data_IF_617805643622
#
_entry.id   IF_617805643622
#
_cell.length_a   1.000
_cell.length_b   1.000
_cell.length_c   1.000
_cell.angle_alpha   90.00
_cell.angle_beta   90.00
_cell.angle_gamma   90.00
#
_symmetry.space_group_name_H-M   'P 1'
#
loop_
_entity.id
_entity.type
_entity.pdbx_description
1 polymer ?
#
# COMPACT_ATOMS: atom_id res chain seq x y z
N UNK A 1 12.47 0.59 -32.64
CA UNK A 1 12.06 -0.48 -31.66
C UNK A 1 11.55 0.03 -30.73
N UNK A 2 9.96 0.36 -30.49
CA UNK A 2 9.76 0.74 -29.29
C UNK A 2 9.66 0.14 -27.77
N UNK A 3 9.97 1.15 -26.80
CA UNK A 3 10.52 0.04 -25.52
C UNK A 3 9.13 -0.65 -25.04
N UNK A 4 9.69 -1.75 -24.76
CA UNK A 4 8.46 -2.95 -23.51
C UNK A 4 7.74 -2.00 -22.94
N UNK A 5 6.76 -2.34 -22.55
CA UNK A 5 5.83 -1.69 -21.47
C UNK A 5 6.60 -3.05 -19.89
N UNK A 6 6.49 -1.96 -18.84
CA UNK A 6 6.92 -2.86 -17.91
C UNK A 6 5.63 -2.88 -16.84
N UNK A 7 5.70 -4.18 -15.92
CA UNK A 7 4.47 -4.14 -14.97
C UNK A 7 5.37 -4.83 -13.63
N UNK A 8 5.04 -4.35 -12.72
CA UNK A 8 5.47 -4.48 -11.22
C UNK A 8 4.28 -4.65 -9.93
N UNK A 9 4.70 -4.71 -9.08
CA UNK A 9 3.85 -4.62 -8.13
C UNK A 9 3.68 -3.44 -7.26
N UNK A 10 2.69 -3.33 -6.47
CA UNK A 10 2.59 -1.96 -5.84
C UNK A 10 3.95 -2.27 -4.78
N UNK A 11 4.01 -3.43 -3.99
CA UNK A 11 5.27 -3.52 -2.92
C UNK A 11 5.63 -4.44 -3.12
N UNK A 12 6.71 -4.51 -2.24
CA UNK A 12 7.53 -5.40 -1.88
C UNK A 12 8.39 -6.34 -3.13
N UNK A 13 9.45 -7.00 -3.34
CA UNK A 13 10.57 -6.99 -3.84
C UNK A 13 10.23 -7.09 -5.65
N UNK A 14 9.46 -7.07 -6.38
CA UNK A 14 8.91 -6.29 -7.31
C UNK A 14 8.05 -5.29 -7.50
N UNK A 15 8.10 -4.13 -7.00
CA UNK A 15 7.62 -2.94 -6.87
C UNK A 15 8.62 -1.74 -7.64
N UNK A 16 9.34 -2.51 -8.14
CA UNK A 16 10.62 -1.49 -8.41
C UNK A 16 11.07 -2.45 -9.93
N UNK A 17 11.63 -1.25 -10.91
CA UNK A 17 12.08 -2.13 -12.06
C UNK A 17 12.99 -1.34 -12.56
N UNK A 18 13.56 -1.77 -13.41
CA UNK A 18 15.56 -1.15 -14.07
C UNK A 18 15.31 -1.70 -15.50
N UNK A 19 15.15 -0.66 -16.42
CA UNK A 19 15.34 -0.95 -17.77
C UNK A 19 16.35 0.02 -18.60
N UNK A 20 17.41 -1.09 -18.91
CA UNK A 20 18.84 -0.15 -20.05
C UNK A 20 17.65 0.28 -21.08
N UNK A 21 18.25 1.45 -22.00
CA UNK A 21 17.41 2.14 -22.31
C UNK A 21 18.47 1.59 -24.10
N UNK A 22 19.14 1.50 -24.05
CA UNK A 22 20.71 1.42 -25.07
C UNK A 22 19.88 0.29 -26.23
N UNK A 23 19.26 -1.20 -25.83
CA UNK A 23 19.19 -1.63 -26.75
C UNK A 23 17.75 -1.20 -27.57
N UNK A 24 17.22 -0.42 -27.04
CA UNK A 24 15.75 0.20 -27.83
C UNK A 24 16.55 1.53 -28.68
N UNK A 25 17.67 2.22 -28.57
CA UNK A 25 17.98 3.30 -29.51
C UNK A 25 18.75 2.52 -30.61
N UNK A 26 18.48 3.29 -31.74
CA UNK A 26 19.84 3.46 -32.74
C UNK A 26 19.61 4.69 -33.25
N UNK A 27 21.12 4.90 -32.89
CA UNK A 27 21.63 6.35 -33.81
C UNK A 27 22.41 6.04 -35.24
N UNK A 28 22.18 7.17 -36.15
CA UNK A 28 22.71 6.96 -37.04
C UNK A 28 23.76 8.14 -37.77
N UNK A 29 24.95 8.12 -37.99
CA UNK A 29 25.33 9.17 -38.76
C UNK A 29 25.05 9.94 -39.58
N UNK A 30 25.14 10.87 -40.31
CA UNK A 30 25.18 11.30 -41.82
C UNK A 30 25.29 10.40 -43.20
N UNK A 31 26.52 9.88 -43.00
CA UNK A 31 27.41 8.84 -43.51
C UNK A 31 26.90 7.55 -43.30
N UNK A 32 25.51 7.24 -42.69
CA UNK A 32 24.69 6.04 -42.10
C UNK A 32 25.86 4.71 -41.50
N UNK A 33 26.51 5.00 -40.77
CA UNK A 33 27.31 4.25 -39.56
C UNK A 33 26.65 4.26 -38.51
N UNK A 34 26.77 3.23 -37.20
CA UNK A 34 25.67 3.39 -36.12
C UNK A 34 26.98 4.83 -34.97
N UNK A 35 25.97 5.45 -34.73
CA UNK A 35 26.73 6.35 -33.58
C UNK A 35 26.97 5.33 -32.36
N UNK A 36 27.96 5.85 -31.80
CA UNK A 36 28.19 5.78 -30.65
C UNK A 36 27.03 6.46 -29.61
N UNK A 37 26.28 5.00 -28.94
CA UNK A 37 25.39 5.09 -28.08
C UNK A 37 25.67 5.84 -26.56
N UNK A 38 27.20 5.51 -26.54
CA UNK A 38 27.77 6.10 -25.60
C UNK A 38 27.54 8.21 -25.45
N UNK A 39 27.17 8.69 -26.31
CA UNK A 39 27.02 9.83 -26.65
C UNK A 39 25.80 10.36 -26.38
N UNK A 40 24.72 9.47 -26.45
CA UNK A 40 23.25 9.76 -26.01
C UNK A 40 23.48 10.64 -24.74
N UNK A 41 22.38 11.16 -24.49
CA UNK A 41 21.30 12.22 -23.03
C UNK A 41 19.90 11.76 -23.18
N UNK A 42 19.96 11.55 -22.07
CA UNK A 42 18.63 10.86 -21.85
C UNK A 42 17.69 11.88 -20.79
N UNK A 43 16.57 12.08 -21.17
CA UNK A 43 15.59 12.58 -19.78
C UNK A 43 13.87 12.31 -19.84
N UNK A 44 13.63 12.00 -18.76
CA UNK A 44 12.05 12.45 -18.86
C UNK A 44 10.90 13.44 -19.02
N UNK A 45 10.63 13.55 -19.83
CA UNK A 45 10.20 15.35 -20.28
C UNK A 45 8.50 15.01 -19.87
N UNK A 46 7.83 13.99 -19.93
CA UNK A 46 6.40 13.95 -19.40
C UNK A 46 5.99 12.36 -18.59
N UNK A 47 5.16 12.53 -17.76
CA UNK A 47 4.55 11.43 -16.77
C UNK A 47 3.19 11.63 -16.73
N UNK A 48 2.43 10.47 -17.63
CA UNK A 48 0.58 10.89 -17.48
C UNK A 48 0.24 10.64 -16.50
N UNK A 49 0.29 10.01 -14.94
CA UNK A 49 -0.27 9.85 -13.87
C UNK A 49 1.17 10.33 -12.63
N UNK A 50 1.37 11.18 -12.17
CA UNK A 50 2.53 11.52 -11.82
C UNK A 50 1.97 11.18 -10.31
N UNK A 51 2.88 10.37 -9.54
CA UNK A 51 2.53 10.33 -7.76
C UNK A 51 2.65 9.26 -7.60
N UNK A 52 2.04 8.29 -8.55
CA UNK A 52 1.96 6.63 -8.23
C UNK A 52 3.27 5.96 -8.64
N UNK A 53 4.29 6.38 -9.33
CA UNK A 53 5.72 6.14 -9.17
C UNK A 53 6.94 7.35 -8.90
N UNK A 54 8.02 6.84 -8.64
CA UNK A 54 9.16 8.03 -9.08
C UNK A 54 9.67 7.13 -9.83
N UNK A 55 10.68 7.64 -10.73
CA UNK A 55 11.17 7.42 -12.08
C UNK A 55 12.41 8.18 -11.96
N UNK A 56 13.66 7.77 -12.87
CA UNK A 56 14.67 8.46 -13.02
C UNK A 56 15.88 7.84 -14.27
N UNK A 57 16.70 8.25 -14.54
CA UNK A 57 17.16 7.53 -15.98
C UNK A 57 18.71 8.23 -15.31
N UNK A 58 19.50 7.06 -14.90
CA UNK A 58 21.37 6.78 -14.54
C UNK A 58 21.83 6.17 -15.86
N UNK A 59 22.78 7.28 -15.91
CA UNK A 59 23.90 6.18 -16.69
C UNK A 59 23.01 5.00 -18.27
N UNK A 60 21.84 6.20 -18.63
CA UNK A 60 20.94 4.92 -20.22
C UNK A 60 20.03 3.49 -19.11
N UNK A 61 20.40 4.53 -17.63
CA UNK A 61 19.21 2.98 -17.26
C UNK A 61 18.16 3.85 -16.73
N UNK A 62 17.08 3.53 -17.40
CA UNK A 62 15.72 3.76 -16.35
C UNK A 62 15.45 3.06 -15.20
N UNK A 63 15.17 3.77 -14.11
CA UNK A 63 14.91 3.44 -12.92
C UNK A 63 13.81 3.76 -12.68
N UNK A 64 12.45 2.67 -11.92
CA UNK A 64 11.57 3.56 -11.40
C UNK A 64 11.00 2.55 -10.17
N UNK A 65 10.07 3.23 -9.51
CA UNK A 65 9.59 2.41 -7.92
C UNK A 65 8.37 2.54 -8.01
N UNK A 66 7.35 2.32 -6.92
CA UNK A 66 6.35 2.35 -6.90
C UNK A 66 6.43 3.77 -5.49
N UNK A 67 5.16 4.68 -5.30
CA UNK A 67 5.13 5.73 -4.18
C UNK A 67 4.20 5.29 -3.60
N UNK A 68 4.68 5.04 -1.88
CA UNK A 68 3.54 4.61 -1.60
C UNK A 68 3.03 2.68 -1.57
N UNK A 69 2.40 2.43 -0.84
CA UNK A 69 2.06 0.73 -0.50
C UNK A 69 0.58 0.59 -1.03
N UNK A 70 -0.25 1.39 -2.15
CA UNK A 70 -1.27 1.51 -2.45
C UNK A 70 -1.18 2.28 -3.66
N UNK A 71 -0.22 2.11 -4.73
CA UNK A 71 0.27 2.81 -5.91
C UNK A 71 -0.75 1.91 -6.83
N UNK A 72 -1.83 1.83 -7.53
CA UNK A 72 -2.32 1.00 -8.80
C UNK A 72 -2.24 1.83 -10.03
N UNK A 73 -2.46 0.99 -11.00
CA UNK A 73 -2.74 1.35 -12.25
C UNK A 73 -1.79 2.01 -13.31
N UNK A 74 -1.85 2.42 -14.02
CA UNK A 74 -0.94 2.92 -14.91
C UNK A 74 -0.56 4.34 -15.38
N UNK A 75 0.97 4.47 -15.38
CA UNK A 75 1.67 5.59 -16.09
C UNK A 75 2.33 5.48 -17.55
N UNK A 76 2.39 6.39 -18.13
CA UNK A 76 3.54 6.27 -19.45
C UNK A 76 4.33 7.65 -19.16
N UNK A 77 5.18 7.41 -19.39
CA UNK A 77 6.83 7.71 -19.11
C UNK A 77 6.91 8.44 -20.91
N UNK A 78 7.47 9.89 -21.32
CA UNK A 78 7.59 10.18 -22.84
C UNK A 78 9.23 10.49 -22.15
N UNK A 79 10.11 9.31 -22.96
CA UNK A 79 11.41 9.62 -22.81
C UNK A 79 12.40 10.59 -24.00
N UNK A 80 13.32 11.18 -23.91
CA UNK A 80 13.76 11.77 -25.15
C UNK A 80 15.49 11.51 -24.92
N UNK A 81 15.58 10.66 -26.24
CA UNK A 81 17.10 10.59 -26.47
C UNK A 81 17.51 11.88 -27.44
N UNK A 82 18.25 12.27 -27.09
CA UNK A 82 19.54 13.49 -27.86
C UNK A 82 20.60 12.92 -28.29
N UNK A 83 21.33 12.92 -29.20
CA UNK A 83 22.78 12.80 -29.62
C UNK A 83 23.33 13.67 -29.38
N UNK A 84 24.99 13.60 -29.95
CA UNK A 84 25.93 15.14 -29.79
C UNK A 84 25.43 16.22 -30.30
N UNK A 85 24.56 16.29 -31.50
CA UNK A 85 24.47 17.01 -32.94
C UNK A 85 23.33 17.94 -31.97
N UNK A 86 22.60 17.79 -31.24
CA UNK A 86 21.15 17.85 -30.79
C UNK A 86 19.80 17.39 -31.20
N UNK A 87 19.72 16.36 -32.15
CA UNK A 87 19.19 15.58 -32.82
C UNK A 87 18.56 15.02 -32.17
N UNK A 88 16.93 15.07 -31.34
CA UNK A 88 16.46 14.49 -30.87
C UNK A 88 15.20 13.43 -31.34
N UNK A 89 14.80 12.23 -30.35
CA UNK A 89 13.58 11.14 -30.59
C UNK A 89 12.96 11.25 -29.18
N UNK A 90 12.00 11.39 -29.22
CA UNK A 90 10.83 10.65 -28.15
C UNK A 90 10.43 9.17 -28.60
N UNK A 91 10.39 8.72 -26.76
CA UNK A 91 9.55 7.07 -27.06
C UNK A 91 8.78 7.09 -25.94
N UNK A 92 7.71 6.58 -25.78
CA UNK A 92 6.83 6.87 -24.68
C UNK A 92 7.00 4.80 -23.89
N UNK A 93 7.29 4.77 -22.77
CA UNK A 93 7.23 3.34 -22.30
C UNK A 93 6.03 3.71 -21.42
N UNK A 94 5.06 2.55 -21.26
CA UNK A 94 4.07 2.29 -20.21
C UNK A 94 4.31 1.68 -19.19
N UNK A 95 4.19 1.88 -17.85
CA UNK A 95 4.68 1.31 -16.36
C UNK A 95 3.19 0.87 -15.91
N UNK A 96 2.71 -0.35 -15.82
CA UNK A 96 1.33 -0.99 -15.64
C UNK A 96 1.90 -1.45 -13.83
N UNK A 97 1.43 -1.12 -12.82
CA UNK A 97 1.52 -1.43 -11.54
C UNK A 97 0.47 -2.58 -10.80
N UNK A 98 0.15 -3.58 -10.14
CA UNK A 98 -0.23 -4.62 -9.97
C UNK A 98 -0.64 -4.41 -8.53
N UNK A 99 -1.83 -4.03 -8.37
CA UNK A 99 -2.41 -4.18 -6.81
C UNK A 99 -2.28 -5.48 -5.94
N UNK A 100 -1.27 -5.39 -4.92
CA UNK A 100 -1.41 -6.49 -4.13
C UNK A 100 -2.39 -6.21 -2.44
N UNK A 101 -3.61 -7.12 -2.40
CA UNK A 101 -4.31 -6.93 -1.54
C UNK A 101 -3.45 -6.92 -0.19
N UNK A 102 -3.65 -5.95 0.83
CA UNK A 102 -3.50 -5.27 2.44
C UNK A 102 -4.17 -6.32 3.28
N UNK A 103 -3.47 -6.65 4.60
CA UNK A 103 -4.39 -6.82 5.26
C UNK A 103 -5.44 -5.87 5.79
N UNK A 104 -6.33 -6.08 6.52
CA UNK A 104 -7.46 -4.88 7.14
C UNK A 104 -6.79 -4.52 8.64
N UNK A 105 -6.44 -3.33 8.82
CA UNK A 105 -5.90 -2.62 10.38
C UNK A 105 -7.29 -2.18 10.89
N UNK A 106 -7.02 -2.24 12.31
CA UNK A 106 -7.59 -1.58 13.52
C UNK A 106 -6.51 -0.04 14.21
N UNK A 107 -7.14 0.89 14.31
CA UNK A 107 -7.06 1.73 15.03
C UNK A 107 -6.84 1.68 16.49
N UNK A 108 -5.91 0.96 17.17
CA UNK A 108 -5.78 0.63 18.36
C UNK A 108 -6.09 1.49 19.58
N UNK A 109 -5.50 2.85 19.35
CA UNK A 109 -5.36 3.88 19.76
C UNK A 109 -6.52 4.39 21.18
N UNK A 110 -8.04 4.06 20.75
CA UNK A 110 -9.50 3.97 21.57
C UNK A 110 -8.90 2.99 22.78
N UNK A 111 -7.76 2.08 22.54
CA UNK A 111 -8.04 1.03 23.44
C UNK A 111 -6.81 1.47 24.27
N UNK A 112 -6.02 1.65 24.46
CA UNK A 112 -4.45 2.68 24.64
C UNK A 112 -4.89 3.21 26.12
N UNK A 113 -4.56 2.16 27.10
CA UNK A 113 -5.01 2.70 28.72
C UNK A 113 -6.87 2.35 29.06
N UNK A 114 -7.40 1.77 28.41
CA UNK A 114 -8.96 1.86 28.60
C UNK A 114 -9.02 1.27 30.02
N UNK A 115 -9.62 1.85 31.04
CA UNK A 115 -10.15 1.38 32.56
C UNK A 115 -11.84 1.40 32.28
N UNK A 116 -12.02 0.32 33.03
CA UNK A 116 -13.58 -0.13 33.28
C UNK A 116 -13.67 -0.28 34.22
N UNK A 117 -14.84 -0.10 35.08
CA UNK A 117 -15.83 -0.17 36.10
C UNK A 117 -16.46 -1.92 36.14
N UNK A 118 -15.98 -2.66 37.13
CA UNK A 118 -16.40 -3.43 37.00
C UNK A 118 -18.48 -3.74 36.79
N UNK A 119 -18.69 -4.25 36.07
CA UNK A 119 -20.19 -4.79 35.96
C UNK A 119 -20.68 -3.43 35.26
N UNK A 120 -20.00 -2.55 34.54
CA UNK A 120 -20.72 -1.33 34.25
C UNK A 120 -20.35 -1.49 32.52
N UNK A 121 -21.33 -1.43 31.45
CA UNK A 121 -21.59 -1.37 30.07
C UNK A 121 -20.91 -0.40 29.65
N UNK A 122 -19.66 -0.61 28.46
CA UNK A 122 -19.42 0.65 27.73
C UNK A 122 -19.36 0.09 26.72
N UNK A 123 -19.43 0.78 25.73
CA UNK A 123 -19.43 0.71 23.95
C UNK A 123 -18.36 1.71 23.06
N UNK A 124 -18.03 1.01 22.44
CA UNK A 124 -17.19 1.45 21.24
C UNK A 124 -17.21 1.06 19.72
N UNK A 125 -17.95 2.24 19.14
CA UNK A 125 -18.30 2.03 17.59
C UNK A 125 -16.62 1.61 16.65
N UNK A 126 -16.73 -0.27 16.85
CA UNK A 126 -15.49 -0.61 16.35
C UNK A 126 -15.00 -0.81 14.97
N UNK A 127 -16.30 -0.66 14.00
CA UNK A 127 -16.62 -0.30 12.70
C UNK A 127 -15.52 0.64 11.91
N UNK A 128 -15.88 1.98 12.91
CA UNK A 128 -15.61 3.42 12.36
C UNK A 128 -13.66 3.56 12.99
N UNK A 129 -13.43 2.25 13.73
CA UNK A 129 -12.01 1.94 13.72
C UNK A 129 -11.03 1.18 12.73
N UNK A 130 -12.08 0.49 11.71
CA UNK A 130 -11.15 -0.77 11.31
C UNK A 130 -11.09 0.31 9.84
N UNK A 131 -10.22 -0.16 9.03
CA UNK A 131 -9.62 0.28 8.24
C UNK A 131 -8.97 -0.62 6.83
N UNK A 132 -9.21 -0.54 5.76
CA UNK A 132 -9.00 -1.25 4.69
C UNK A 132 -8.30 -0.79 3.34
N UNK A 133 -7.54 -0.56 2.72
CA UNK A 133 -7.12 0.28 1.70
C UNK A 133 -7.77 -0.70 0.17
N UNK A 134 -7.77 -1.54 0.25
CA UNK A 134 -8.49 -2.54 -1.41
C UNK A 134 -9.71 -2.64 -0.95
N UNK A 135 -9.93 -2.77 -0.08
CA UNK A 135 -11.90 -3.55 0.59
C UNK A 135 -12.84 -2.55 1.25
N UNK A 136 -13.97 -2.96 0.76
CA UNK A 136 -14.85 -1.82 1.42
C UNK A 136 -15.32 -2.32 2.65
N UNK A 137 -15.53 -1.62 3.58
CA UNK A 137 -16.26 -2.11 4.84
C UNK A 137 -16.88 -2.91 4.96
N UNK A 138 -18.19 -3.58 4.21
CA UNK A 138 -19.01 -4.51 3.76
C UNK A 138 -17.97 -5.77 3.87
N UNK A 139 -16.91 -5.76 2.96
CA UNK A 139 -16.04 -7.19 2.68
C UNK A 139 -15.50 -7.55 4.00
N UNK A 140 -14.82 -6.63 4.95
CA UNK A 140 -14.49 -6.88 6.06
C UNK A 140 -15.29 -7.58 7.07
N UNK A 141 -14.77 -8.55 7.77
CA UNK A 141 -15.41 -9.48 8.81
C UNK A 141 -14.29 -8.60 9.85
N UNK A 142 -15.31 -8.88 10.98
CA UNK A 142 -14.64 -8.39 12.32
C UNK A 142 -15.17 -9.77 13.21
N UNK A 143 -14.43 -10.44 14.39
CA UNK A 143 -14.25 -11.01 14.78
C UNK A 143 -13.76 -10.98 16.06
N UNK A 144 -14.47 -10.84 16.87
CA UNK A 144 -14.06 -10.22 18.62
C UNK A 144 -14.08 -11.53 19.70
N UNK A 145 -13.13 -11.97 20.87
CA UNK A 145 -13.19 -12.47 21.92
C UNK A 145 -12.80 -12.60 22.87
N UNK A 146 -13.48 -12.69 24.12
CA UNK A 146 -12.78 -12.57 25.44
C UNK A 146 -12.53 -13.58 25.92
N UNK A 147 -11.27 -13.87 25.70
CA UNK A 147 -10.69 -15.21 26.84
C UNK A 147 -10.66 -15.19 28.10
N UNK A 148 -10.68 -14.05 29.16
CA UNK A 148 -10.55 -14.07 30.23
C UNK A 148 -11.77 -14.15 31.38
N UNK A 149 -12.69 -13.20 30.38
CA UNK A 149 -14.02 -13.98 30.99
C UNK A 149 -14.92 -14.02 29.53
N UNK A 150 -15.74 -14.91 29.97
CA UNK A 150 -16.79 -14.85 28.76
C UNK A 150 -17.85 -14.23 28.47
N UNK A 151 -18.08 -13.97 27.63
CA UNK A 151 -19.42 -12.49 27.02
C UNK A 151 -18.97 -11.04 27.73
N UNK A 152 -17.29 -10.74 28.01
CA UNK A 152 -16.71 -10.02 28.55
C UNK A 152 -16.79 -8.94 26.96
N UNK A 153 -16.98 -9.35 25.87
CA UNK A 153 -16.99 -8.48 25.22
C UNK A 153 -17.57 -9.18 23.89
N UNK A 154 -18.57 -8.62 23.49
CA UNK A 154 -20.07 -8.84 22.81
C UNK A 154 -19.80 -7.60 21.34
N UNK A 155 -19.42 -8.37 20.13
CA UNK A 155 -19.22 -7.30 19.01
C UNK A 155 -20.88 -7.42 18.20
N UNK A 156 -21.05 -6.48 17.77
CA UNK A 156 -22.74 -6.72 16.46
C UNK A 156 -22.57 -5.96 15.37
N UNK A 157 -22.44 -7.02 14.33
CA UNK A 157 -21.94 -6.60 13.40
C UNK A 157 -22.42 -5.70 12.54
N UNK A 158 -23.94 -5.81 12.78
CA UNK A 158 -25.16 -5.18 12.68
C UNK A 158 -24.79 -3.54 12.72
N UNK A 159 -24.69 -3.12 13.57
CA UNK A 159 -24.36 -1.96 13.88
C UNK A 159 -23.32 -1.30 14.49
N UNK A 160 -22.00 -1.99 13.76
CA UNK A 160 -20.65 -1.82 14.04
C UNK A 160 -20.13 -1.27 16.12
N UNK A 161 -20.93 -2.34 16.80
CA UNK A 161 -20.32 -1.52 18.24
C UNK A 161 -19.77 -3.17 18.83
N UNK A 162 -19.17 -2.46 19.54
CA UNK A 162 -18.52 -3.64 20.60
C UNK A 162 -18.91 -3.20 22.21
N UNK A 163 -19.63 -4.27 22.58
CA UNK A 163 -19.79 -3.77 23.67
C UNK A 163 -18.69 -4.81 24.91
N UNK A 164 -18.47 -3.57 25.68
CA UNK A 164 -17.56 -4.05 26.63
C UNK A 164 -18.13 -4.59 28.55
N UNK A 165 -17.99 -5.11 28.85
CA UNK A 165 -18.58 -5.62 30.18
C UNK A 165 -18.11 -6.48 31.14
N UNK A 166 -16.85 -6.59 31.80
CA UNK A 166 -16.45 -7.53 32.97
C UNK A 166 -16.63 -7.16 33.99
N UNK A 167 -17.10 -8.22 34.67
CA UNK A 167 -17.68 -8.49 36.78
C UNK A 167 -16.71 -8.49 37.53
N UNK A 168 -15.91 -9.26 36.68
CA UNK A 168 -14.10 -9.12 37.71
C UNK A 168 -13.16 -8.03 37.44
N UNK A 169 -12.73 -7.75 38.61
CA UNK A 169 -11.61 -6.77 38.74
C UNK A 169 -10.09 -7.57 37.72
N UNK A 170 -9.46 -6.62 37.65
CA UNK A 170 -7.83 -7.01 36.87
C UNK A 170 -7.71 -6.82 35.19
N UNK A 171 -6.76 -7.18 34.75
CA UNK A 171 -6.79 -6.88 33.73
C UNK A 171 -7.26 -7.74 32.65
N UNK A 172 -7.58 -7.49 31.81
CA UNK A 172 -8.74 -8.21 30.70
C UNK A 172 -8.26 -7.88 29.16
N UNK A 173 -8.02 -9.08 28.58
CA UNK A 173 -7.43 -9.33 26.98
C UNK A 173 -8.99 -9.37 26.55
N UNK A 174 -9.05 -8.36 25.20
CA UNK A 174 -9.91 -8.61 23.90
C UNK A 174 -9.28 -8.69 22.87
N UNK A 175 -9.89 -9.76 22.46
CA UNK A 175 -8.75 -10.30 20.93
C UNK A 175 -9.64 -10.02 20.17
N UNK A 176 -9.36 -9.10 18.62
CA UNK A 176 -10.11 -8.50 17.85
C UNK A 176 -9.44 -8.73 16.31
N UNK A 177 -9.65 -9.95 15.68
CA UNK A 177 -9.80 -10.20 14.32
C UNK A 177 -10.37 -9.46 13.39
N UNK A 178 -9.34 -9.37 12.47
CA UNK A 178 -10.47 -7.82 10.90
C UNK A 178 -9.62 -9.31 9.81
N UNK A 179 -10.61 -9.27 9.16
CA UNK A 179 -10.39 -10.39 7.91
C UNK A 179 -11.53 -9.76 6.59
N UNK A 180 -10.70 -10.04 5.74
CA UNK A 180 -10.68 -9.23 4.27
C UNK A 180 -10.86 -11.09 3.63
N UNK A 181 -10.76 -11.08 2.32
CA UNK A 181 -11.07 -12.70 1.48
C UNK A 181 -9.71 -13.26 1.28
N UNK A 182 -8.00 -12.54 1.22
CA UNK A 182 -7.43 -12.80 1.62
C UNK A 182 -6.24 -12.95 2.52
N UNK A 183 -6.30 -12.38 3.16
CA UNK A 183 -5.53 -11.84 4.56
C UNK A 183 -6.45 -11.18 6.15
N UNK A 184 -5.58 -11.20 7.18
CA UNK A 184 -5.85 -10.86 8.08
C UNK A 184 -4.79 -10.81 9.44
N UNK A 185 -5.67 -9.63 10.14
CA UNK A 185 -4.65 -8.70 11.43
C UNK A 185 -5.52 -9.33 12.80
N UNK A 186 -4.56 -9.58 13.47
CA UNK A 186 -4.97 -10.13 14.64
C UNK A 186 -4.69 -9.06 15.79
N UNK A 187 -5.38 -8.18 16.88
CA UNK A 187 -5.08 -7.30 17.73
C UNK A 187 -5.30 -7.82 19.31
N UNK A 188 -4.62 -7.68 20.18
CA UNK A 188 -4.89 -7.98 21.35
C UNK A 188 -4.90 -6.12 22.30
N UNK A 189 -6.41 -6.22 22.93
CA UNK A 189 -6.68 -4.47 23.71
C UNK A 189 -6.34 -5.62 25.20
N UNK A 190 -5.65 -4.77 25.66
CA UNK A 190 -5.71 -4.96 27.58
C UNK A 190 -6.21 -3.95 28.05
N UNK A 191 -7.12 -3.99 29.20
CA UNK A 191 -8.19 -3.42 29.23
C UNK A 191 -8.13 -3.36 30.90
N UNK A 192 -8.08 -2.40 31.67
CA UNK A 192 -7.97 -2.74 33.02
C UNK A 192 -9.51 -2.53 33.66
N UNK A 193 -9.60 -3.51 34.33
CA UNK A 193 -10.94 -3.68 35.24
C UNK A 193 -10.64 -3.14 36.54
N UNK A 194 -11.78 -2.04 37.16
CA UNK A 194 -11.59 -1.68 38.69
C UNK A 194 -12.79 -1.66 39.54
N UNK A 195 -12.80 -1.81 40.73
CA UNK A 195 -13.99 -1.67 41.57
C UNK A 195 -13.89 0.22 41.74
N UNK A 196 -15.09 0.25 42.30
CA UNK A 196 -15.18 1.13 42.92
C UNK A 196 -15.26 1.27 44.53
N UNK A 197 -14.57 1.97 44.82
CA UNK A 197 -14.40 2.68 46.39
C UNK A 197 -15.56 2.91 47.06
#
# INVERSE_FOLDING_TARGET
>A
LGLPTQIIDEEGPDSDGLLRLQPYISDTTADGQASSVSLLSFDIISETNPGIISSQIINGVLGFETIGNDAEGQTTLTIRACDADTECSDQTIMISINPINDAPEIDMSTFEGLRLKAGVESTIDLDSLVNDVDNLDSEVTVIVSSPDESGGAQYNRQTGMLKLKFNEVGDKNVIIKVVDTYASNEYIASIEVYDSD
#
